data_IF_376765417660
#
_entry.id   IF_376765417660
#
_cell.length_a   1.000
_cell.length_b   1.000
_cell.length_c   1.000
_cell.angle_alpha   90.00
_cell.angle_beta   90.00
_cell.angle_gamma   90.00
#
_symmetry.space_group_name_H-M   'P 1'
#
loop_
_entity.id
_entity.type
_entity.pdbx_description
1 polymer ?
#
# COMPACT_ATOMS: atom_id res chain seq x y z
N UNK A 1 50.79 -31.34 34.92
CA UNK A 1 49.98 -30.49 33.88
C UNK A 1 50.74 -29.31 33.68
N UNK A 2 51.72 -29.28 32.65
CA UNK A 2 52.52 -28.03 32.01
C UNK A 2 51.93 -27.72 30.95
N UNK A 3 52.34 -26.27 30.37
CA UNK A 3 53.06 -25.24 31.21
C UNK A 3 52.22 -23.90 30.04
N UNK A 4 52.88 -22.60 30.63
CA UNK A 4 52.47 -21.48 29.65
C UNK A 4 53.78 -20.30 29.59
N UNK A 5 53.97 -20.20 28.56
CA UNK A 5 55.36 -19.88 28.36
C UNK A 5 55.28 -18.67 27.92
N UNK A 6 56.31 -17.05 28.44
CA UNK A 6 57.56 -16.20 27.95
C UNK A 6 57.43 -15.72 26.45
N UNK A 7 57.97 -14.58 26.14
CA UNK A 7 59.08 -14.44 25.08
C UNK A 7 58.36 -13.34 23.92
N UNK A 8 58.19 -12.02 23.11
CA UNK A 8 59.55 -11.73 23.01
C UNK A 8 59.11 -10.24 22.60
N UNK A 9 59.98 -9.35 22.21
CA UNK A 9 59.92 -7.99 21.54
C UNK A 9 61.36 -7.93 20.17
N UNK A 10 60.87 -7.97 18.70
CA UNK A 10 61.64 -7.22 18.15
C UNK A 10 61.38 -7.43 16.82
N UNK A 11 61.41 -6.31 16.04
CA UNK A 11 61.85 -5.79 14.75
C UNK A 11 61.21 -6.39 13.33
N UNK A 12 61.23 -4.81 12.61
CA UNK A 12 60.96 -4.77 11.38
C UNK A 12 59.97 -5.31 9.82
N UNK A 13 59.76 -4.52 9.41
CA UNK A 13 58.88 -4.44 8.28
C UNK A 13 59.60 -4.89 6.33
N UNK A 14 58.33 -5.56 5.74
CA UNK A 14 57.29 -5.15 5.37
C UNK A 14 56.37 -6.44 4.46
N UNK A 15 55.16 -6.56 5.20
CA UNK A 15 54.20 -7.84 4.47
C UNK A 15 53.58 -7.15 3.19
N UNK A 16 54.06 -7.40 2.58
CA UNK A 16 53.45 -6.42 0.98
C UNK A 16 53.23 -7.61 0.00
N UNK A 17 53.71 -8.85 -0.21
CA UNK A 17 53.84 -9.76 -1.02
C UNK A 17 53.35 -11.37 -0.56
N UNK A 18 52.04 -11.49 0.64
CA UNK A 18 51.67 -12.67 0.79
C UNK A 18 50.59 -12.67 0.51
N UNK A 19 49.03 -11.58 -0.17
CA UNK A 19 47.90 -11.90 0.00
C UNK A 19 48.00 -11.87 -1.98
N UNK A 20 48.39 -12.12 -2.44
CA UNK A 20 48.99 -12.30 -4.15
C UNK A 20 49.04 -13.32 -4.74
N UNK A 21 49.49 -14.33 -4.05
CA UNK A 21 49.67 -16.49 -4.02
C UNK A 21 48.49 -16.85 -3.67
N UNK A 22 47.28 -16.23 -2.98
CA UNK A 22 46.24 -17.14 -2.34
C UNK A 22 44.91 -17.21 -3.66
N UNK A 23 44.86 -15.89 -4.26
CA UNK A 23 44.28 -15.82 -5.47
C UNK A 23 44.02 -16.14 -6.52
N UNK A 24 45.70 -16.27 -7.25
CA UNK A 24 46.00 -17.30 -8.99
C UNK A 24 45.46 -18.63 -8.90
N UNK A 25 45.15 -19.66 -7.88
CA UNK A 25 45.51 -20.60 -7.35
C UNK A 25 43.52 -20.89 -7.57
N UNK A 26 42.37 -19.77 -7.66
CA UNK A 26 41.00 -19.69 -7.20
C UNK A 26 40.40 -19.56 -8.81
N UNK A 27 41.14 -18.98 -9.58
CA UNK A 27 40.76 -18.44 -11.18
C UNK A 27 40.95 -19.49 -12.14
N UNK A 28 42.30 -20.26 -11.91
CA UNK A 28 43.14 -20.53 -12.52
C UNK A 28 41.80 -22.33 -12.52
N UNK A 29 41.42 -22.81 -11.51
CA UNK A 29 40.24 -23.95 -11.23
C UNK A 29 38.97 -23.29 -11.92
N UNK A 30 38.59 -21.94 -11.92
CA UNK A 30 37.30 -21.66 -12.44
C UNK A 30 37.47 -21.71 -14.09
N UNK A 31 38.29 -20.90 -14.33
CA UNK A 31 38.93 -21.29 -16.05
C UNK A 31 38.85 -22.46 -16.58
N UNK A 32 39.30 -23.83 -16.12
CA UNK A 32 39.17 -25.02 -16.07
C UNK A 32 38.20 -25.50 -16.48
N UNK A 33 36.79 -25.20 -15.10
CA UNK A 33 35.60 -25.46 -15.25
C UNK A 33 34.83 -24.79 -16.75
N UNK A 34 35.08 -23.56 -16.85
CA UNK A 34 34.96 -22.80 -18.14
C UNK A 34 35.21 -23.70 -19.98
N UNK A 35 36.90 -23.96 -19.80
CA UNK A 35 37.01 -25.07 -20.70
C UNK A 35 35.92 -26.19 -20.76
N UNK A 36 36.05 -26.99 -19.99
CA UNK A 36 35.40 -28.19 -20.33
C UNK A 36 33.99 -28.19 -21.11
N UNK A 37 33.15 -27.42 -20.27
CA UNK A 37 31.54 -26.57 -20.86
C UNK A 37 32.00 -26.54 -21.98
N UNK A 38 33.00 -26.04 -23.25
CA UNK A 38 32.84 -25.18 -23.84
C UNK A 38 32.99 -26.54 -24.99
N UNK A 39 33.45 -27.87 -24.47
CA UNK A 39 33.94 -28.63 -25.61
C UNK A 39 32.72 -29.66 -26.20
N UNK A 40 31.58 -29.08 -26.21
CA UNK A 40 30.38 -30.10 -26.36
C UNK A 40 29.34 -29.41 -27.29
N UNK A 41 29.72 -28.04 -28.15
CA UNK A 41 28.68 -27.39 -28.99
C UNK A 41 29.93 -27.08 -30.04
N UNK A 42 30.86 -28.19 -30.59
CA UNK A 42 31.53 -28.10 -31.63
C UNK A 42 31.00 -29.67 -32.92
N UNK A 43 29.78 -30.22 -33.10
CA UNK A 43 29.79 -30.68 -34.50
C UNK A 43 28.96 -30.42 -34.50
N UNK A 44 28.55 -29.75 -36.03
CA UNK A 44 27.72 -29.03 -36.92
C UNK A 44 27.49 -27.90 -37.18
N UNK A 45 28.29 -26.99 -37.82
CA UNK A 45 28.53 -25.56 -38.38
C UNK A 45 29.48 -25.35 -39.67
N UNK A 46 29.22 -26.55 -40.76
CA UNK A 46 29.50 -26.50 -42.03
C UNK A 46 29.13 -25.38 -42.90
N UNK A 47 28.01 -24.37 -42.49
CA UNK A 47 27.02 -23.96 -43.59
C UNK A 47 27.05 -22.72 -42.99
N UNK A 48 28.39 -21.81 -42.54
CA UNK A 48 27.99 -20.26 -42.20
C UNK A 48 29.54 -19.66 -42.46
N UNK A 49 30.02 -19.76 -43.73
CA UNK A 49 31.01 -19.40 -44.00
C UNK A 49 31.26 -18.67 -45.75
N UNK A 50 29.91 -18.76 -46.35
CA UNK A 50 29.85 -18.00 -47.33
C UNK A 50 29.29 -16.39 -47.29
N UNK A 51 28.51 -15.65 -45.65
CA UNK A 51 27.88 -15.11 -45.84
C UNK A 51 28.57 -13.10 -44.91
N UNK A 52 30.13 -13.34 -44.78
CA UNK A 52 30.75 -12.64 -44.40
C UNK A 52 31.52 -11.76 -45.48
N UNK A 53 31.03 -11.60 -46.70
CA UNK A 53 31.72 -10.45 -47.85
C UNK A 53 30.98 -9.72 -48.18
N UNK A 54 30.13 -8.69 -47.94
CA UNK A 54 29.85 -7.80 -48.74
C UNK A 54 29.07 -6.24 -47.57
N UNK A 55 29.83 -5.96 -46.61
CA UNK A 55 28.71 -4.66 -46.65
C UNK A 55 30.27 -3.65 -46.66
N UNK A 56 29.78 -2.69 -47.99
CA UNK A 56 30.89 -1.23 -47.66
C UNK A 56 29.58 -0.52 -48.69
N UNK A 57 29.78 0.59 -47.58
CA UNK A 57 28.79 1.50 -48.70
C UNK A 57 27.85 1.79 -49.02
N UNK A 58 26.89 2.81 -48.34
CA UNK A 58 25.82 3.63 -48.58
C UNK A 58 25.09 3.43 -49.73
N UNK A 59 23.73 4.38 -49.10
CA UNK A 59 22.38 4.72 -49.87
C UNK A 59 21.75 3.88 -50.14
N UNK A 60 20.49 3.82 -49.45
CA UNK A 60 19.18 3.33 -50.39
C UNK A 60 18.16 3.97 -48.97
N UNK A 61 17.16 4.66 -49.06
CA UNK A 61 16.03 4.93 -49.24
C UNK A 61 15.03 4.44 -49.10
N UNK A 62 13.59 4.79 -48.30
CA UNK A 62 12.63 4.48 -47.32
C UNK A 62 11.90 3.55 -48.25
N UNK A 63 12.04 1.98 -48.04
CA UNK A 63 10.61 1.32 -48.26
C UNK A 63 10.24 0.54 -47.29
N UNK A 64 8.69 0.61 -47.04
CA UNK A 64 8.02 0.31 -46.24
C UNK A 64 7.71 -1.42 -47.05
N UNK A 65 7.99 -1.91 -46.38
CA UNK A 65 7.93 -3.40 -46.82
C UNK A 65 6.74 -4.26 -45.58
N UNK A 66 5.54 -4.00 -46.74
CA UNK A 66 3.89 -4.53 -45.42
C UNK A 66 4.50 -5.59 -45.28
N UNK A 67 4.86 -6.05 -43.51
CA UNK A 67 4.31 -7.32 -43.68
C UNK A 67 3.11 -7.77 -43.00
N UNK A 68 2.67 -8.64 -44.42
CA UNK A 68 1.31 -9.66 -44.30
C UNK A 68 1.74 -10.82 -43.85
N UNK A 69 0.97 -11.18 -42.29
CA UNK A 69 0.47 -12.60 -42.25
C UNK A 69 1.48 -13.57 -41.30
N UNK A 70 1.80 -12.57 -39.88
CA UNK A 70 2.27 -13.83 -38.86
C UNK A 70 1.07 -13.68 -38.04
N UNK A 71 0.29 -14.66 -37.48
CA UNK A 71 -0.38 -14.66 -36.31
C UNK A 71 0.03 -13.66 -35.05
N UNK A 72 -0.64 -12.77 -34.56
CA UNK A 72 -0.50 -12.10 -33.68
C UNK A 72 -0.94 -13.22 -32.40
N UNK A 73 0.11 -13.66 -32.04
CA UNK A 73 -0.39 -14.45 -30.55
C UNK A 73 -0.51 -13.12 -29.74
N UNK A 74 -1.94 -12.77 -29.21
CA UNK A 74 -2.20 -11.47 -28.59
C UNK A 74 -1.87 -11.55 -27.61
N UNK A 75 -0.58 -11.36 -26.86
CA UNK A 75 0.14 -11.80 -25.77
C UNK A 75 -0.93 -11.39 -24.78
N UNK A 76 -0.77 -12.60 -23.77
CA UNK A 76 -2.00 -12.23 -22.90
C UNK A 76 -1.42 -10.75 -22.16
N UNK A 77 -2.56 -9.82 -21.86
CA UNK A 77 -2.41 -8.69 -21.10
C UNK A 77 -1.96 -8.74 -19.72
N UNK A 78 -0.57 -8.83 -19.48
CA UNK A 78 -0.42 -8.99 -17.78
C UNK A 78 -0.89 -7.71 -17.34
N UNK A 79 -0.55 -7.78 -15.86
CA UNK A 79 -0.27 -6.77 -14.48
C UNK A 79 0.53 -5.42 -15.06
N UNK A 80 1.84 -6.29 -15.03
CA UNK A 80 3.18 -5.56 -16.01
C UNK A 80 2.95 -5.09 -17.20
N UNK A 81 1.85 -5.44 -18.30
CA UNK A 81 1.45 -4.75 -19.38
C UNK A 81 0.98 -3.85 -19.53
N UNK A 82 -0.11 -3.94 -18.90
CA UNK A 82 -0.92 -2.39 -18.40
C UNK A 82 0.06 -1.47 -17.70
N UNK A 83 0.31 -1.69 -16.56
CA UNK A 83 1.85 -0.74 -15.78
C UNK A 83 1.94 -0.15 -17.15
N UNK A 84 2.73 -0.84 -18.26
CA UNK A 84 3.50 0.03 -18.66
C UNK A 84 2.64 0.27 -20.02
N UNK A 85 1.79 0.11 -20.22
CA UNK A 85 0.78 1.53 -21.16
C UNK A 85 0.74 2.23 -20.52
N UNK A 86 0.70 2.49 -19.36
CA UNK A 86 0.43 4.12 -18.73
C UNK A 86 1.77 4.55 -17.69
N UNK A 87 2.67 4.33 -18.65
CA UNK A 87 4.35 5.16 -17.75
C UNK A 87 4.19 4.68 -16.42
N UNK A 88 4.06 3.18 -15.79
CA UNK A 88 3.90 3.05 -14.65
C UNK A 88 3.05 3.59 -13.56
N UNK A 89 2.01 4.25 -14.42
CA UNK A 89 0.70 4.48 -12.82
C UNK A 89 -0.36 4.08 -13.46
N UNK A 90 -0.87 3.37 -12.74
CA UNK A 90 -1.99 2.65 -12.79
C UNK A 90 -3.37 3.39 -12.69
N UNK A 91 -4.33 3.43 -13.50
CA UNK A 91 -5.25 5.28 -14.15
C UNK A 91 -6.17 5.08 -12.99
N UNK A 92 -6.74 4.26 -12.55
CA UNK A 92 -7.66 3.80 -11.47
C UNK A 92 -7.44 3.28 -10.43
N UNK A 93 -6.30 4.07 -9.50
CA UNK A 93 -5.94 3.70 -8.16
C UNK A 93 -6.42 4.55 -7.77
N UNK A 94 -6.59 5.79 -7.70
CA UNK A 94 -7.17 6.82 -7.24
C UNK A 94 -8.49 6.62 -6.77
N UNK A 95 -9.50 6.50 -7.40
CA UNK A 95 -11.00 5.82 -7.67
C UNK A 95 -10.82 4.57 -6.60
N UNK A 96 -10.17 3.45 -6.81
CA UNK A 96 -10.07 2.33 -5.44
C UNK A 96 -9.80 3.19 -4.46
N UNK A 97 -8.53 3.77 -4.19
CA UNK A 97 -8.60 4.39 -2.84
C UNK A 97 -9.21 5.20 -2.11
N UNK A 98 -10.47 6.16 -3.16
CA UNK A 98 -11.25 6.75 -2.46
C UNK A 98 -12.38 6.10 -2.29
N UNK A 99 -12.93 4.79 -2.76
CA UNK A 99 -14.26 3.72 -2.68
C UNK A 99 -13.35 3.00 -1.43
N UNK A 100 -12.65 2.47 -1.41
CA UNK A 100 -11.90 1.92 -0.20
C UNK A 100 -11.94 2.92 1.35
N UNK A 101 -11.63 4.46 1.03
CA UNK A 101 -11.76 4.96 2.16
C UNK A 101 -13.23 5.64 2.46
N UNK A 102 -14.16 5.59 1.42
CA UNK A 102 -15.72 5.72 1.82
C UNK A 102 -16.35 4.34 2.61
N UNK A 103 -15.83 3.09 2.11
CA UNK A 103 -16.13 2.05 2.79
C UNK A 103 -15.91 1.88 4.03
N UNK A 104 -14.25 2.16 4.61
CA UNK A 104 -14.39 2.82 6.05
C UNK A 104 -15.07 3.53 6.83
N UNK A 105 -15.47 4.89 6.00
CA UNK A 105 -16.69 5.59 6.54
C UNK A 105 -17.90 5.21 6.81
N UNK A 106 -18.23 3.99 6.05
CA UNK A 106 -19.20 3.04 5.92
C UNK A 106 -19.31 2.58 7.21
N UNK A 107 -18.17 1.75 7.46
CA UNK A 107 -18.10 0.68 8.26
C UNK A 107 -17.94 1.82 9.56
N UNK A 108 -17.19 2.68 10.25
CA UNK A 108 -17.37 3.93 11.04
C UNK A 108 -18.81 4.31 11.32
N UNK A 109 -19.65 4.44 10.26
CA UNK A 109 -21.03 4.42 10.35
C UNK A 109 -21.52 3.48 11.49
N UNK A 110 -21.76 2.46 11.02
CA UNK A 110 -21.78 1.40 11.50
C UNK A 110 -21.40 0.60 12.87
N UNK A 111 -20.86 1.57 13.04
CA UNK A 111 -19.75 1.05 14.33
C UNK A 111 -20.17 1.98 15.59
N UNK A 112 -20.09 3.22 14.74
CA UNK A 112 -21.09 4.52 15.79
C UNK A 112 -22.38 4.67 15.97
N UNK A 113 -23.47 4.27 14.99
CA UNK A 113 -24.40 4.20 14.74
C UNK A 113 -24.69 2.56 14.45
N UNK A 114 -24.82 1.64 15.69
CA UNK A 114 -24.96 0.42 15.88
C UNK A 114 -26.42 -0.23 15.54
N UNK A 115 -26.27 -0.78 14.81
CA UNK A 115 -27.84 -1.65 14.91
C UNK A 115 -28.05 -2.89 15.64
N UNK A 116 -29.28 -3.28 15.55
CA UNK A 116 -29.33 -4.68 16.85
C UNK A 116 -28.51 -5.68 16.30
N UNK A 117 -27.59 -6.21 17.16
CA UNK A 117 -26.68 -7.13 16.85
C UNK A 117 -26.69 -7.83 15.40
N UNK A 118 -28.18 -8.57 15.21
CA UNK A 118 -28.24 -9.22 14.29
C UNK A 118 -28.18 -8.88 13.05
N UNK A 119 -28.07 -7.54 12.88
CA UNK A 119 -27.45 -6.56 11.72
C UNK A 119 -25.85 -6.98 11.22
N UNK A 120 -25.46 -7.65 12.36
CA UNK A 120 -23.73 -8.29 12.07
C UNK A 120 -24.16 -8.92 10.62
N UNK A 121 -24.95 -9.59 10.66
CA UNK A 121 -25.34 -10.79 9.69
C UNK A 121 -26.55 -10.13 8.60
N UNK A 122 -27.02 -9.03 8.41
CA UNK A 122 -27.68 -8.86 7.72
C UNK A 122 -26.59 -8.44 6.03
N UNK A 123 -27.42 -8.79 4.88
CA UNK A 123 -26.75 -8.45 3.72
C UNK A 123 -26.43 -6.66 3.78
N UNK A 124 -25.63 -5.99 3.49
CA UNK A 124 -25.24 -4.63 2.81
C UNK A 124 -26.01 -4.09 1.91
N UNK A 125 -26.32 -4.73 1.02
CA UNK A 125 -27.69 -4.39 0.07
C UNK A 125 -28.94 -5.51 -0.17
N UNK A 126 -30.28 -4.76 0.20
CA UNK A 126 -30.77 -6.22 -0.42
C UNK A 126 -30.45 -7.17 -1.12
N UNK A 127 -29.80 -7.14 -2.09
CA UNK A 127 -30.00 -8.16 -2.86
C UNK A 127 -28.42 -8.81 -3.52
N UNK A 128 -27.90 -8.07 -2.43
CA UNK A 128 -26.15 -8.93 -2.51
C UNK A 128 -26.10 -9.61 -1.01
N UNK A 129 -25.77 -10.57 -1.19
CA UNK A 129 -25.74 -11.92 0.55
C UNK A 129 -24.67 -11.18 0.90
N UNK A 130 -24.07 -10.63 0.71
CA UNK A 130 -22.64 -9.64 1.32
C UNK A 130 -23.19 -9.33 3.00
N UNK A 131 -22.52 -9.93 3.62
CA UNK A 131 -22.95 -9.77 5.39
C UNK A 131 -21.93 -8.71 5.65
N UNK A 132 -22.26 -7.73 7.02
CA UNK A 132 -22.13 -6.59 7.14
C UNK A 132 -20.51 -6.65 8.13
N UNK A 133 -20.39 -7.50 8.55
CA UNK A 133 -19.31 -7.98 9.39
C UNK A 133 -18.08 -8.42 8.99
N UNK A 134 -18.29 -9.03 7.09
CA UNK A 134 -17.54 -9.12 6.37
C UNK A 134 -16.79 -8.13 5.24
N UNK A 135 -18.26 -7.12 5.15
CA UNK A 135 -17.55 -5.79 4.36
C UNK A 135 -16.78 -4.87 5.49
N UNK A 136 -17.40 -4.65 6.55
CA UNK A 136 -16.49 -4.09 7.75
C UNK A 136 -14.76 -4.74 7.52
N UNK A 137 -14.80 -6.07 7.34
CA UNK A 137 -13.59 -6.70 7.19
C UNK A 137 -12.81 -6.35 6.29
N UNK A 138 -13.70 -6.11 4.86
CA UNK A 138 -12.24 -6.17 3.69
C UNK A 138 -11.88 -4.84 3.37
N UNK A 139 -12.45 -3.54 3.65
CA UNK A 139 -11.42 -2.54 3.39
C UNK A 139 -9.86 -2.24 3.70
N UNK A 140 -9.47 -2.45 5.02
CA UNK A 140 -8.65 -2.71 5.35
C UNK A 140 -7.47 -3.43 4.51
N UNK A 141 -7.54 -4.62 4.50
CA UNK A 141 -6.97 -5.76 3.82
C UNK A 141 -6.56 -5.15 2.17
N UNK A 142 -7.84 -4.99 1.79
CA UNK A 142 -7.94 -4.36 0.34
C UNK A 142 -6.64 -3.22 0.14
N UNK A 143 -7.07 -2.58 1.19
CA UNK A 143 -5.68 -0.94 1.25
C UNK A 143 -4.69 -1.43 1.22
N UNK A 144 -4.31 -2.06 2.47
CA UNK A 144 -3.27 -3.01 2.52
C UNK A 144 -2.35 -3.80 1.66
N UNK A 145 -3.06 -4.69 0.86
CA UNK A 145 -2.38 -5.11 -0.54
C UNK A 145 -2.31 -4.28 -1.59
N UNK A 146 -3.22 -3.38 -2.06
CA UNK A 146 -2.99 -1.92 -2.94
C UNK A 146 -1.55 -1.04 -2.53
N UNK A 147 -1.93 -0.87 -1.06
CA UNK A 147 -0.71 -0.13 -0.83
C UNK A 147 0.66 -1.18 -0.83
N UNK A 148 0.69 -2.41 -0.95
CA UNK A 148 2.38 -3.10 -1.17
C UNK A 148 2.67 -2.90 -2.84
N UNK A 149 1.29 -3.21 -3.34
CA UNK A 149 1.80 -3.16 -5.10
C UNK A 149 1.88 -1.44 -5.22
N UNK A 150 1.61 -0.47 -5.17
CA UNK A 150 2.12 0.87 -5.41
C UNK A 150 3.66 0.71 -4.72
N UNK A 151 3.88 0.97 -3.51
CA UNK A 151 4.86 1.37 -2.60
C UNK A 151 6.48 0.25 -3.24
N UNK A 152 5.82 -1.10 -3.48
CA UNK A 152 6.61 -1.89 -4.45
C UNK A 152 7.32 -1.05 -6.40
N UNK A 153 5.98 -0.42 -6.64
CA UNK A 153 6.70 0.46 -7.66
C UNK A 153 7.23 1.79 -7.51
N UNK A 154 6.74 1.90 -6.56
CA UNK A 154 7.52 3.38 -6.11
C UNK A 154 9.06 3.26 -5.45
N UNK A 155 9.25 2.07 -4.73
CA UNK A 155 10.77 1.48 -4.59
C UNK A 155 11.56 1.18 -5.92
N UNK A 156 11.13 0.62 -6.66
CA UNK A 156 11.69 0.31 -8.10
C UNK A 156 12.44 1.77 -8.79
N UNK A 157 11.36 2.72 -8.18
CA UNK A 157 11.67 4.16 -9.20
C UNK A 157 12.79 4.75 -8.94
N UNK A 158 12.82 4.67 -7.11
CA UNK A 158 13.43 5.87 -6.54
C UNK A 158 14.08 5.70 -5.54
N UNK A 159 15.43 6.37 -5.60
CA UNK A 159 16.38 6.69 -4.18
C UNK A 159 16.19 5.95 -3.26
N UNK A 160 16.87 5.27 -2.17
CA UNK A 160 16.12 4.98 -0.71
C UNK A 160 15.48 6.18 0.21
N UNK A 161 16.64 7.18 -0.06
CA UNK A 161 15.90 8.80 0.59
C UNK A 161 14.72 9.02 -0.08
N UNK A 162 15.06 8.98 -1.44
CA UNK A 162 13.73 9.65 -1.84
C UNK A 162 12.28 9.04 -1.23
N UNK A 163 12.63 7.46 -1.52
CA UNK A 163 11.51 6.55 -1.31
C UNK A 163 10.92 6.94 0.23
N UNK A 164 11.87 7.16 1.19
CA UNK A 164 11.96 7.34 2.36
C UNK A 164 10.92 8.89 2.92
N UNK A 165 11.11 10.05 2.00
CA UNK A 165 10.90 11.18 1.89
C UNK A 165 9.47 10.99 1.60
N UNK A 166 9.03 10.50 0.27
CA UNK A 166 7.81 10.39 -0.11
C UNK A 166 6.59 9.39 0.75
N UNK A 167 7.16 8.79 1.59
CA UNK A 167 6.25 8.23 2.44
C UNK A 167 6.21 8.60 3.52
N UNK A 168 6.53 9.57 4.13
CA UNK A 168 6.58 10.48 5.31
C UNK A 168 5.85 11.58 4.90
N UNK A 169 5.87 12.26 3.86
CA UNK A 169 5.50 13.60 3.03
C UNK A 169 3.74 12.58 3.14
N UNK A 170 3.40 11.75 2.78
CA UNK A 170 2.09 10.74 2.03
C UNK A 170 1.37 10.93 3.76
N UNK A 171 2.40 10.57 4.54
CA UNK A 171 1.53 10.64 6.33
C UNK A 171 1.35 11.38 7.11
N UNK A 172 2.99 12.33 7.34
CA UNK A 172 2.92 13.53 8.21
C UNK A 172 1.74 14.39 8.54
N UNK A 173 1.77 15.29 7.03
CA UNK A 173 1.23 16.50 6.82
C UNK A 173 -0.34 16.54 7.20
N UNK A 174 -1.50 15.27 6.65
CA UNK A 174 -2.81 15.03 7.20
C UNK A 174 -2.86 14.33 8.27
N UNK A 175 -1.59 13.52 8.73
CA UNK A 175 -1.75 13.34 10.25
C UNK A 175 -1.93 14.76 10.94
N UNK A 176 -1.38 15.29 10.75
CA UNK A 176 -0.56 16.59 11.76
C UNK A 176 -2.23 17.67 11.84
N UNK A 177 -2.43 17.63 10.72
CA UNK A 177 -3.86 18.48 10.31
C UNK A 177 -5.12 17.79 11.16
N UNK A 178 -5.25 16.79 10.97
CA UNK A 178 -5.86 15.80 12.17
C UNK A 178 -6.34 15.90 13.41
N UNK A 179 -5.03 16.04 14.08
CA UNK A 179 -4.18 15.97 15.13
C UNK A 179 -4.89 17.44 15.79
N UNK A 180 -4.63 18.48 15.09
CA UNK A 180 -4.83 19.94 14.81
C UNK A 180 -5.78 20.07 15.28
N UNK A 181 -6.81 19.32 14.02
CA UNK A 181 -8.53 19.77 14.57
C UNK A 181 -8.66 18.70 15.57
N UNK A 182 -8.10 18.07 15.96
CA UNK A 182 -9.16 17.33 16.62
C UNK A 182 -8.59 17.51 18.25
N UNK A 183 -7.56 18.28 18.53
CA UNK A 183 -7.34 18.70 19.75
C UNK A 183 -7.37 20.21 19.80
N UNK A 184 -7.36 21.05 18.61
CA UNK A 184 -7.43 22.59 19.03
C UNK A 184 -8.96 23.42 18.57
N UNK A 185 -9.39 22.79 17.72
CA UNK A 185 -11.02 22.49 17.41
C UNK A 185 -11.92 21.69 17.80
N UNK A 186 -12.03 20.71 17.45
CA UNK A 186 -13.17 19.81 18.18
C UNK A 186 -13.25 19.57 20.03
N UNK A 187 -11.60 19.48 20.49
CA UNK A 187 -11.63 19.32 21.40
C UNK A 187 -12.13 20.19 22.60
N UNK A 188 -11.52 22.06 22.24
CA UNK A 188 -12.36 22.81 23.05
C UNK A 188 -13.91 23.05 23.18
N UNK A 189 -14.57 22.67 21.57
CA UNK A 189 -15.60 23.10 20.83
C UNK A 189 -16.59 21.70 21.54
N UNK A 190 -16.18 20.58 22.23
CA UNK A 190 -17.15 19.60 22.37
C UNK A 190 -16.97 18.89 23.58
N UNK A 191 -15.77 19.59 24.20
CA UNK A 191 -15.82 18.82 25.99
C UNK A 191 -16.23 19.51 26.61
N UNK A 192 -16.20 18.71 27.52
CA UNK A 192 -17.71 18.72 29.28
C UNK A 192 -16.91 19.36 30.16
N UNK A 193 -15.38 19.73 30.45
CA UNK A 193 -14.85 20.46 31.04
C UNK A 193 -14.69 21.09 30.67
N UNK A 194 -14.51 22.11 31.24
CA UNK A 194 -13.36 24.17 31.12
C UNK A 194 -12.15 23.94 30.59
N UNK A 195 -12.19 24.80 29.93
CA UNK A 195 -11.18 25.53 28.79
C UNK A 195 -9.89 25.36 29.49
N UNK A 196 -9.58 25.68 30.94
CA UNK A 196 -8.41 25.61 31.42
C UNK A 196 -8.00 23.88 32.24
N UNK A 197 -9.13 23.79 32.83
CA UNK A 197 -8.79 22.29 32.63
C UNK A 197 -8.70 21.23 31.41
N UNK A 198 -9.03 21.54 30.37
CA UNK A 198 -8.75 21.04 28.89
C UNK A 198 -7.16 21.22 28.31
N UNK A 199 -7.25 22.37 28.59
CA UNK A 199 -5.73 22.41 28.22
C UNK A 199 -4.71 22.12 28.90
N UNK A 200 -4.71 21.93 30.72
CA UNK A 200 -3.42 21.65 31.26
C UNK A 200 -3.48 20.30 31.98
N UNK A 201 -5.03 19.20 31.00
CA UNK A 201 -4.84 17.90 31.74
C UNK A 201 -3.42 17.06 30.56
N UNK A 202 -2.96 16.24 31.10
CA UNK A 202 -1.58 15.76 31.07
C UNK A 202 -1.89 14.51 29.53
N UNK A 203 -3.70 14.53 29.26
CA UNK A 203 -3.87 13.76 28.03
C UNK A 203 -4.06 14.88 27.12
N UNK A 204 -4.39 15.90 26.77
CA UNK A 204 -4.25 16.74 25.89
C UNK A 204 -2.82 16.98 24.90
N UNK A 205 -1.77 17.33 25.77
CA UNK A 205 -0.50 17.31 25.49
C UNK A 205 -0.03 15.73 24.88
N UNK A 206 -0.20 14.24 25.37
CA UNK A 206 -0.35 13.52 24.56
C UNK A 206 -0.48 13.16 23.50
N UNK A 207 -1.96 13.45 23.65
CA UNK A 207 -2.65 13.07 21.95
C UNK A 207 -1.82 13.67 21.16
N UNK A 208 -0.92 14.50 20.98
CA UNK A 208 0.03 15.11 19.92
C UNK A 208 1.21 14.20 19.56
N UNK A 209 1.59 13.21 20.50
CA UNK A 209 2.20 12.17 20.04
C UNK A 209 1.91 10.87 18.84
N UNK A 210 -0.04 10.98 18.80
CA UNK A 210 0.11 10.45 17.63
C UNK A 210 0.19 11.11 16.54
N UNK A 211 1.05 12.26 16.00
CA UNK A 211 1.50 12.58 15.32
C UNK A 211 2.99 11.58 14.55
N UNK A 212 3.87 11.45 15.68
CA UNK A 212 4.85 10.34 15.06
C UNK A 212 4.52 8.84 15.69
N UNK A 213 3.22 8.17 15.34
CA UNK A 213 2.38 7.09 15.43
C UNK A 213 2.15 6.50 16.72
N UNK A 214 2.34 7.38 17.80
CA UNK A 214 2.26 6.91 19.43
C UNK A 214 0.66 7.18 19.26
N UNK A 215 0.08 5.91 19.32
CA UNK A 215 -1.40 6.34 19.61
C UNK A 215 -2.15 6.78 20.79
N UNK A 216 -3.14 7.62 20.68
CA UNK A 216 -3.51 7.89 22.03
C UNK A 216 -5.01 8.81 21.24
N UNK A 217 -6.35 7.46 21.72
CA UNK A 217 -7.52 7.89 21.28
C UNK A 217 -8.21 9.07 22.24
N UNK A 218 -7.99 9.52 23.31
CA UNK A 218 -8.76 10.49 23.99
C UNK A 218 -8.10 11.45 24.72
N UNK A 219 -8.69 12.67 24.43
CA UNK A 219 -8.31 14.07 24.95
C UNK A 219 -9.67 14.14 26.11
N UNK A 220 -9.44 15.20 26.94
CA UNK A 220 -9.73 15.55 28.18
C UNK A 220 -11.50 16.08 28.22
N UNK A 221 -12.52 15.23 28.48
CA UNK A 221 -13.82 15.54 28.71
C UNK A 221 -14.68 15.53 27.36
N UNK A 222 -13.85 14.83 25.91
CA UNK A 222 -14.62 14.82 24.79
C UNK A 222 -15.03 13.41 24.43
N UNK A 223 -16.26 13.74 23.75
CA UNK A 223 -17.12 12.59 23.75
C UNK A 223 -17.59 11.33 24.28
N UNK A 224 -17.50 11.81 25.84
CA UNK A 224 -17.74 10.76 27.05
C UNK A 224 -19.05 10.21 26.85
N UNK A 225 -20.70 10.69 26.18
CA UNK A 225 -21.51 10.51 25.95
C UNK A 225 -21.39 9.61 24.50
N UNK A 226 -20.62 9.49 23.77
CA UNK A 226 -21.28 9.01 22.42
C UNK A 226 -20.77 7.62 21.89
N UNK A 227 -21.69 6.79 21.33
CA UNK A 227 -21.56 5.17 21.39
C UNK A 227 -20.12 4.63 21.42
N UNK A 228 -18.89 5.27 21.56
CA UNK A 228 -17.88 4.55 21.27
C UNK A 228 -16.89 5.81 22.29
N UNK A 229 -17.59 5.55 23.92
CA UNK A 229 -17.13 6.73 24.23
C UNK A 229 -15.77 7.08 24.46
N UNK A 230 -15.01 8.62 24.70
CA UNK A 230 -13.95 8.73 24.56
C UNK A 230 -13.46 8.61 23.85
N UNK A 231 -13.30 7.51 22.91
CA UNK A 231 -12.51 7.53 21.55
C UNK A 231 -12.69 8.92 20.56
N UNK A 232 -11.85 10.10 20.05
CA UNK A 232 -11.56 10.81 18.98
C UNK A 232 -12.07 10.21 17.98
N UNK A 233 -10.53 9.47 17.99
CA UNK A 233 -10.22 9.72 16.29
C UNK A 233 -9.85 7.64 16.56
N UNK A 234 -10.89 6.91 16.17
CA UNK A 234 -10.63 5.30 16.04
C UNK A 234 -10.09 4.97 14.96
N UNK A 235 -10.03 5.85 13.75
CA UNK A 235 -9.53 5.49 12.56
C UNK A 235 -7.63 5.61 12.62
N UNK A 236 -7.32 5.94 14.27
CA UNK A 236 -5.76 6.01 14.02
C UNK A 236 -5.00 5.04 13.94
N UNK A 237 -5.56 3.56 14.57
CA UNK A 237 -4.84 2.32 14.79
C UNK A 237 -3.91 1.74 13.78
N UNK A 238 -4.83 1.86 12.61
CA UNK A 238 -3.96 1.73 11.39
C UNK A 238 -2.10 2.23 11.42
N UNK A 239 -2.01 3.63 11.56
CA UNK A 239 -0.93 4.23 11.42
C UNK A 239 0.21 3.97 11.39
N UNK A 240 0.38 3.19 13.54
CA UNK A 240 1.53 2.32 13.22
C UNK A 240 1.77 1.41 12.69
N UNK A 241 0.59 0.92 12.02
CA UNK A 241 1.02 -0.75 11.01
C UNK A 241 1.50 -0.36 9.79
N UNK A 242 1.02 1.08 9.18
CA UNK A 242 1.38 1.32 7.78
C UNK A 242 2.76 2.12 8.32
N UNK A 243 3.55 2.40 9.11
CA UNK A 243 4.42 2.81 9.12
C UNK A 243 5.38 1.66 9.53
N UNK A 244 5.18 0.36 10.17
CA UNK A 244 5.96 -0.55 10.54
C UNK A 244 5.79 -1.90 8.86
N UNK A 245 4.62 -1.09 7.84
CA UNK A 245 5.01 -1.61 6.63
C UNK A 245 6.30 -0.84 5.79
N UNK A 246 6.43 0.15 6.07
CA UNK A 246 7.20 0.89 5.21
C UNK A 246 9.05 0.70 5.76
N UNK A 247 8.67 0.94 7.23
CA UNK A 247 10.16 0.21 7.54
C UNK A 247 11.04 -1.07 7.62
N UNK A 248 9.87 -2.13 7.29
CA UNK A 248 10.02 -3.87 7.04
C UNK A 248 10.11 -3.77 5.80
N UNK A 249 9.59 -2.76 4.68
CA UNK A 249 10.10 -3.21 3.42
C UNK A 249 11.45 -2.56 3.11
N UNK A 250 11.63 -1.02 3.97
CA UNK A 250 12.93 -0.66 3.90
C UNK A 250 13.96 -1.90 4.42
N UNK A 251 14.17 -2.23 5.73
CA UNK A 251 14.44 -3.59 6.00
C UNK A 251 15.06 -4.52 4.90
N UNK A 252 13.80 -4.63 4.03
CA UNK A 252 13.83 -6.16 2.92
C UNK A 252 15.05 -5.59 1.94
N UNK A 253 14.54 -3.87 1.39
CA UNK A 253 15.50 -3.51 0.50
C UNK A 253 16.94 -3.74 1.26
N UNK A 254 17.35 -2.94 2.30
CA UNK A 254 19.01 -2.45 2.70
C UNK A 254 19.48 -3.87 2.78
N UNK A 255 18.57 -4.88 3.47
CA UNK A 255 19.31 -6.24 3.44
C UNK A 255 19.68 -7.01 2.20
N UNK A 256 18.87 -6.50 0.94
CA UNK A 256 18.83 -7.25 -0.11
C UNK A 256 18.07 -8.35 -0.73
N UNK A 257 16.97 -8.85 0.67
CA UNK A 257 16.06 -9.74 0.57
C UNK A 257 14.78 -9.39 -0.49
N UNK A 258 14.56 -7.78 -0.86
CA UNK A 258 13.78 -7.34 -1.56
C UNK A 258 14.41 -7.61 -2.97
N UNK A 259 15.34 -8.15 -3.04
CA UNK A 259 15.80 -8.87 -4.62
C UNK A 259 15.30 -10.24 -5.08
N UNK A 260 15.27 -10.81 -4.02
CA UNK A 260 14.58 -12.27 -4.47
C UNK A 260 12.96 -12.10 -4.13
N UNK A 261 12.48 -12.43 -5.64
CA UNK A 261 10.87 -12.50 -5.54
C UNK A 261 10.28 -13.92 -4.68
N UNK A 262 11.40 -14.99 -4.78
CA UNK A 262 11.20 -16.54 -3.92
C UNK A 262 11.05 -15.76 -2.23
N UNK A 263 12.14 -15.37 -2.06
CA UNK A 263 12.03 -14.33 -0.37
C UNK A 263 11.22 -13.75 -0.20
N UNK A 264 10.38 -12.86 -0.37
CA UNK A 264 9.54 -12.37 -0.45
C UNK A 264 8.04 -12.75 -0.60
N UNK A 265 8.62 -14.06 -1.26
CA UNK A 265 7.12 -14.67 -1.00
C UNK A 265 7.14 -15.63 0.15
N UNK A 266 8.23 -16.21 0.89
CA UNK A 266 8.77 -16.68 2.19
C UNK A 266 8.47 -16.15 2.98
N UNK A 267 8.76 -14.98 3.23
CA UNK A 267 8.26 -13.84 4.42
C UNK A 267 7.00 -14.12 4.10
N UNK A 268 6.53 -13.26 3.32
CA UNK A 268 4.94 -13.19 3.47
C UNK A 268 4.48 -14.74 3.97
N UNK A 269 4.30 -15.87 3.30
CA UNK A 269 4.03 -17.28 4.37
C UNK A 269 4.15 -17.40 5.31
N UNK A 270 5.95 -16.92 5.61
CA UNK A 270 6.21 -17.25 6.81
C UNK A 270 5.40 -16.62 8.32
N UNK A 271 5.02 -15.30 7.86
CA UNK A 271 4.09 -14.18 8.70
C UNK A 271 2.85 -14.80 9.14
N UNK A 272 2.19 -15.45 7.52
CA UNK A 272 0.78 -16.34 8.05
C UNK A 272 0.95 -17.71 8.34
N UNK A 273 2.08 -18.19 8.03
CA UNK A 273 2.32 -19.29 9.13
C UNK A 273 2.44 -19.68 10.40
N UNK A 274 3.02 -18.15 10.95
CA UNK A 274 3.68 -18.18 12.41
C UNK A 274 1.84 -17.54 13.04
N UNK A 275 1.14 -16.55 12.59
CA UNK A 275 -0.35 -16.46 12.38
C UNK A 275 -1.37 -17.56 12.89
N UNK A 276 -0.84 -18.62 11.67
CA UNK A 276 -1.60 -19.55 11.88
C UNK A 276 -0.85 -20.50 13.46
N UNK A 277 -0.02 -20.91 13.39
CA UNK A 277 0.97 -21.41 14.42
C UNK A 277 0.47 -20.73 15.82
N UNK A 278 0.46 -19.51 15.95
CA UNK A 278 -0.04 -19.12 17.10
C UNK A 278 -1.60 -19.69 17.26
N UNK A 279 -2.54 -19.65 16.64
CA UNK A 279 -3.79 -19.40 16.76
C UNK A 279 -4.19 -20.54 16.94
N UNK A 280 -3.33 -21.62 16.39
CA UNK A 280 -3.87 -23.35 16.65
C UNK A 280 -3.37 -23.58 17.85
N UNK A 281 -1.66 -23.35 18.36
CA UNK A 281 -1.16 -23.37 19.93
C UNK A 281 -2.53 -22.71 20.89
N UNK A 282 -2.99 -21.41 20.29
CA UNK A 282 -4.50 -21.66 21.24
C UNK A 282 -5.61 -22.53 21.30
N UNK A 283 -5.80 -22.63 20.17
CA UNK A 283 -6.78 -23.84 19.84
C UNK A 283 -6.44 -25.71 20.46
N UNK A 284 -5.56 -25.34 20.80
CA UNK A 284 -5.13 -26.86 20.92
C UNK A 284 -4.45 -26.86 22.88
N UNK A 285 -4.35 -25.51 23.30
CA UNK A 285 -4.20 -25.42 25.23
C UNK A 285 -3.46 -25.31 25.17
N UNK A 286 -1.75 -24.95 24.25
CA UNK A 286 -0.45 -25.24 24.03
C UNK A 286 -0.31 -23.62 24.57
N UNK A 287 0.18 -23.86 25.92
CA UNK A 287 0.50 -22.22 26.85
C UNK A 287 2.01 -21.44 26.12
N UNK A 288 1.74 -20.92 25.37
CA UNK A 288 2.78 -20.02 25.19
C UNK A 288 2.86 -18.73 25.94
N UNK A 289 4.63 -18.46 26.10
CA UNK A 289 4.42 -17.33 26.96
C UNK A 289 4.13 -15.73 26.16
N UNK A 290 3.63 -14.98 26.72
CA UNK A 290 2.57 -14.02 26.42
C UNK A 290 1.94 -14.40 25.42
N UNK A 291 1.23 -15.35 25.44
CA UNK A 291 0.12 -15.37 24.14
C UNK A 291 -0.64 -14.78 23.77
N UNK A 292 -1.65 -14.09 25.15
CA UNK A 292 -2.52 -12.64 25.02
C UNK A 292 -1.90 -11.96 23.86
N UNK A 293 -0.08 -11.27 24.04
CA UNK A 293 0.15 -10.41 23.72
C UNK A 293 0.72 -10.85 21.62
N UNK A 294 0.47 -12.13 21.73
CA UNK A 294 0.97 -12.53 20.03
C UNK A 294 0.16 -12.84 19.54
N UNK A 295 -1.38 -13.01 20.28
CA UNK A 295 -2.39 -13.23 19.87
C UNK A 295 -3.18 -11.91 19.45
N UNK A 296 -2.67 -10.96 20.09
CA UNK A 296 -3.08 -9.13 19.77
C UNK A 296 -2.12 -9.42 18.16
N UNK A 297 -1.05 -9.44 18.67
CA UNK A 297 -0.65 -8.73 17.42
C UNK A 297 -0.36 -9.45 16.33
N UNK A 298 -0.52 -10.77 16.29
CA UNK A 298 -0.37 -11.71 15.38
C UNK A 298 -1.62 -12.39 14.56
N UNK A 299 -2.74 -12.17 15.38
CA UNK A 299 -3.83 -12.97 15.02
C UNK A 299 -5.07 -12.21 15.26
N UNK A 300 -5.50 -10.83 15.82
CA UNK A 300 -6.49 -9.70 15.77
C UNK A 300 -6.50 -8.84 15.38
N UNK A 301 -6.00 -7.72 15.82
CA UNK A 301 -5.83 -6.39 15.52
C UNK A 301 -4.44 -6.03 15.26
N UNK A 302 -3.30 -6.43 15.46
CA UNK A 302 -2.14 -6.19 15.59
C UNK A 302 -1.35 -6.11 14.02
N UNK A 303 0.05 -5.46 14.00
CA UNK A 303 0.67 -5.08 12.63
C UNK A 303 0.55 -6.11 11.90
N UNK A 304 0.74 -7.26 12.50
CA UNK A 304 1.31 -8.85 12.11
C UNK A 304 -0.13 -9.59 11.29
N UNK A 305 -1.58 -8.99 11.22
CA UNK A 305 -2.24 -9.10 10.87
C UNK A 305 -2.06 -8.87 9.24
N UNK A 306 -1.91 -7.24 9.05
CA UNK A 306 -2.35 -6.75 7.96
C UNK A 306 -0.73 -6.39 7.05
N UNK A 307 0.27 -6.60 8.01
CA UNK A 307 1.50 -6.78 7.42
C UNK A 307 1.64 -8.13 6.19
N UNK A 308 1.62 -9.31 6.07
CA UNK A 308 1.23 -10.05 5.06
C UNK A 308 0.34 -9.73 3.99
N UNK A 309 -0.77 -9.44 4.39
CA UNK A 309 -1.36 -8.49 3.04
C UNK A 309 -0.55 -7.53 2.58
N UNK A 310 0.06 -6.53 2.59
CA UNK A 310 0.72 -5.55 2.40
C UNK A 310 2.18 -6.00 1.60
N UNK A 311 2.85 -7.04 2.42
CA UNK A 311 3.89 -7.86 1.50
C UNK A 311 3.14 -8.71 0.58
N UNK A 312 2.47 -8.81 0.22
CA UNK A 312 1.51 -9.84 -0.76
C UNK A 312 1.37 -8.91 -2.00
N UNK A 313 1.05 -7.59 -1.66
CA UNK A 313 0.98 -6.89 -2.37
C UNK A 313 2.55 -6.76 -3.23
N UNK A 314 3.33 -6.42 -2.51
CA UNK A 314 4.49 -6.74 -3.39
C UNK A 314 4.81 -7.83 -3.81
N UNK A 315 4.79 -8.73 -3.55
CA UNK A 315 4.78 -9.61 -4.08
C UNK A 315 4.23 -9.74 -5.72
N UNK A 316 2.63 -9.80 -6.01
CA UNK A 316 2.34 -9.34 -6.85
C UNK A 316 2.78 -8.15 -7.79
N UNK A 317 3.25 -6.99 -7.23
CA UNK A 317 4.03 -5.86 -8.19
C UNK A 317 5.33 -6.55 -8.51
N UNK A 318 6.14 -7.45 -7.52
CA UNK A 318 7.42 -8.52 -8.45
C UNK A 318 6.86 -9.75 -9.23
N UNK A 319 5.97 -10.22 -9.26
CA UNK A 319 5.49 -10.96 -10.26
C UNK A 319 4.33 -10.41 -11.61
N UNK A 320 4.02 -8.95 -11.61
CA UNK A 320 3.31 -8.38 -12.13
C UNK A 320 3.25 -8.90 -14.13
N UNK A 321 4.79 -9.16 -14.44
CA UNK A 321 4.77 -9.87 -15.59
C UNK A 321 4.35 -11.00 -15.95
N UNK A 322 3.75 -12.24 -14.90
CA UNK A 322 3.29 -13.21 -14.82
C UNK A 322 2.26 -13.43 -14.65
N UNK A 323 1.05 -12.05 -14.09
CA UNK A 323 0.30 -12.23 -13.51
C UNK A 323 -1.15 -11.91 -14.59
N UNK A 324 -2.25 -12.34 -15.19
CA UNK A 324 -3.11 -12.32 -16.07
C UNK A 324 -3.72 -11.06 -16.02
N UNK A 325 -3.89 -10.06 -16.42
CA UNK A 325 -5.08 -9.08 -16.54
C UNK A 325 -6.62 -9.76 -17.36
N UNK A 326 -7.02 -10.44 -16.39
CA UNK A 326 -8.53 -11.00 -16.91
C UNK A 326 -9.75 -10.63 -15.91
N UNK A 327 -10.49 -9.87 -16.53
CA UNK A 327 -11.91 -9.70 -15.56
C UNK A 327 -12.71 -10.98 -15.21
N UNK A 328 -12.54 -12.36 -15.58
CA UNK A 328 -12.90 -13.58 -15.33
C UNK A 328 -12.38 -13.65 -13.80
N UNK A 329 -11.08 -13.59 -13.86
CA UNK A 329 -10.73 -14.05 -12.09
C UNK A 329 -10.78 -12.45 -11.11
N UNK A 330 -10.66 -11.73 -11.31
CA UNK A 330 -11.09 -10.57 -10.50
C UNK A 330 -13.03 -10.98 -9.91
N UNK A 331 -13.75 -10.90 -11.26
CA UNK A 331 -14.65 -11.59 -10.87
C UNK A 331 -15.24 -13.02 -10.11
N UNK A 332 -14.15 -13.84 -10.27
CA UNK A 332 -14.26 -15.48 -9.59
C UNK A 332 -14.17 -15.15 -8.46
N UNK A 333 -13.25 -14.09 -7.91
CA UNK A 333 -12.43 -13.95 -6.95
C UNK A 333 -13.44 -13.28 -5.68
N UNK A 334 -14.19 -12.20 -6.91
CA UNK A 334 -15.35 -11.63 -6.00
C UNK A 334 -16.30 -12.42 -5.32
N UNK A 335 -16.86 -13.14 -6.45
CA UNK A 335 -18.17 -14.11 -6.08
C UNK A 335 -17.53 -15.30 -5.15
N UNK A 336 -16.49 -15.91 -4.84
CA UNK A 336 -15.58 -16.60 -4.46
C UNK A 336 -15.91 -16.09 -2.90
N UNK A 337 -15.53 -14.43 -2.62
CA UNK A 337 -15.59 -14.13 -1.23
C UNK A 337 -16.95 -14.18 -0.99
N UNK A 338 -17.81 -13.36 -1.90
CA UNK A 338 -19.38 -13.53 -1.31
C UNK A 338 -19.56 -14.80 -1.11
N UNK A 339 -19.51 -15.86 -1.57
CA UNK A 339 -20.17 -17.54 -1.03
C UNK A 339 -19.71 -17.57 0.44
N UNK A 340 -18.36 -17.61 -0.05
CA UNK A 340 -17.26 -17.65 2.17
C UNK A 340 -17.59 -16.83 2.59
N UNK A 341 -18.47 -15.73 2.29
CA UNK A 341 -18.85 -14.97 3.60
C UNK A 341 -20.61 -15.46 4.11
N UNK A 342 -21.48 -15.57 2.98
CA UNK A 342 -22.78 -15.56 2.91
C UNK A 342 -23.11 -17.15 3.86
N UNK A 343 -22.01 -18.00 3.74
CA UNK A 343 -21.82 -19.28 4.98
C UNK A 343 -20.62 -19.09 6.32
N UNK A 344 -19.94 -18.00 5.91
CA UNK A 344 -19.24 -17.32 6.86
C UNK A 344 -19.87 -17.11 8.35
N UNK A 345 -19.09 -16.91 9.49
CA UNK A 345 -19.69 -16.27 11.06
C UNK A 345 -18.82 -15.03 11.15
N UNK A 346 -18.95 -14.37 11.92
CA UNK A 346 -18.07 -12.83 12.17
C UNK A 346 -17.27 -13.34 13.09
N UNK A 347 -17.16 -14.67 13.91
CA UNK A 347 -15.76 -14.91 14.07
C UNK A 347 -14.57 -15.30 13.41
N UNK A 348 -15.41 -15.66 12.32
CA UNK A 348 -13.99 -15.65 10.99
C UNK A 348 -12.76 -14.39 10.95
N UNK A 349 -13.46 -13.61 11.09
CA UNK A 349 -12.68 -12.17 11.40
C UNK A 349 -11.23 -12.77 12.38
N UNK A 350 -11.15 -13.10 13.63
CA UNK A 350 -10.45 -13.26 14.48
C UNK A 350 -9.42 -14.61 14.02
N UNK A 351 -10.00 -15.48 12.29
CA UNK A 351 -9.39 -16.72 12.18
C UNK A 351 -8.13 -16.00 10.64
N UNK A 352 -6.83 -16.02 10.90
CA UNK A 352 -6.08 -16.31 10.38
C UNK A 352 -6.34 -16.88 8.96
N UNK A 353 -6.73 -18.15 8.90
CA UNK A 353 -7.41 -19.25 8.21
C UNK A 353 -8.00 -18.29 6.83
N UNK A 354 -9.00 -17.67 7.13
CA UNK A 354 -9.81 -16.54 5.98
C UNK A 354 -9.00 -15.56 5.78
N UNK A 355 -7.99 -14.34 6.40
CA UNK A 355 -7.26 -13.92 6.31
C UNK A 355 -6.27 -14.22 4.89
N UNK A 356 -5.75 -15.77 5.50
CA UNK A 356 -4.83 -16.28 4.08
C UNK A 356 -5.48 -17.02 2.80
N UNK A 357 -6.75 -16.94 2.96
CA UNK A 357 -7.77 -17.38 2.20
C UNK A 357 -7.91 -16.12 0.93
N UNK A 358 -8.35 -15.06 1.66
CA UNK A 358 -8.97 -14.23 1.23
C UNK A 358 -7.97 -13.00 0.46
N UNK A 359 -6.68 -13.18 1.18
CA UNK A 359 -5.59 -12.10 0.77
C UNK A 359 -5.03 -12.28 -0.31
N UNK A 360 -5.02 -13.37 -1.50
CA UNK A 360 -4.73 -13.21 -2.83
C UNK A 360 -6.01 -12.69 -3.97
N UNK A 361 -7.23 -12.88 -3.08
CA UNK A 361 -8.41 -12.61 -3.83
C UNK A 361 -8.63 -11.13 -3.76
N UNK A 362 -7.89 -10.53 -2.55
CA UNK A 362 -8.56 -9.07 -2.49
C UNK A 362 -6.80 -8.26 -3.21
N UNK A 363 -6.06 -9.13 -2.77
CA UNK A 363 -4.45 -8.43 -3.95
C UNK A 363 -5.04 -8.39 -5.57
N UNK A 364 -5.55 -9.58 -5.78
CA UNK A 364 -5.96 -9.50 -7.23
C UNK A 364 -7.12 -8.13 -7.60
N UNK A 365 -7.95 -8.45 -6.69
CA UNK A 365 -9.25 -7.60 -7.48
C UNK A 365 -9.07 -6.38 -7.26
N UNK A 366 -8.11 -6.04 -6.15
CA UNK A 366 -7.91 -4.20 -5.94
C UNK A 366 -6.88 -3.96 -6.93
N UNK A 367 -5.73 -5.01 -7.20
CA UNK A 367 -4.95 -4.50 -8.58
C UNK A 367 -5.61 -4.40 -10.06
N UNK A 368 -6.59 -5.49 -9.88
CA UNK A 368 -7.00 -5.29 -11.58
C UNK A 368 -8.15 -4.37 -11.06
N UNK A 369 -8.64 -3.35 -10.42
CA UNK A 369 -9.53 -2.79 -10.41
C UNK A 369 -8.25 -0.84 -10.46
N UNK A 370 -7.30 -1.30 -10.00
CA UNK A 370 -6.38 0.01 -9.87
C UNK A 370 -6.00 0.00 -11.31
N UNK A 371 -5.98 -1.02 -11.74
CA UNK A 371 -5.12 -0.82 -13.19
C UNK A 371 -6.54 -0.66 -14.65
N UNK A 372 -7.33 -0.58 -13.99
CA UNK A 372 -8.07 -0.57 -15.66
C UNK A 372 -8.60 1.25 -15.20
N UNK A 373 -8.76 1.38 -16.69
CA UNK A 373 -9.18 2.25 -17.09
C UNK A 373 -10.35 3.12 -17.13
N UNK A 374 -11.23 1.64 -16.94
CA UNK A 374 -12.76 1.98 -16.63
C UNK A 374 -13.04 2.75 -15.16
N UNK A 375 -12.23 3.66 -14.10
CA UNK A 375 -12.17 3.81 -13.39
C UNK A 375 -11.34 5.48 -12.96
N UNK A 376 -11.05 5.61 -14.17
CA UNK A 376 -10.87 7.00 -14.10
C UNK A 376 -11.59 8.16 -13.87
N UNK A 377 -11.37 8.62 -13.11
CA UNK A 377 -12.74 9.40 -12.39
C UNK A 377 -11.96 11.43 -12.50
N UNK A 378 -11.66 12.08 -13.47
CA UNK A 378 -10.64 13.39 -13.49
C UNK A 378 -11.16 13.96 -12.36
N UNK A 379 -12.38 14.16 -11.77
CA UNK A 379 -11.94 15.26 -10.31
C UNK A 379 -11.13 14.52 -9.28
N UNK A 380 -11.47 13.13 -9.37
CA UNK A 380 -10.86 12.54 -8.12
C UNK A 380 -8.73 12.16 -8.70
N UNK A 381 -8.81 12.68 -10.00
CA UNK A 381 -7.25 12.13 -9.56
C UNK A 381 -6.66 13.42 -9.55
N UNK A 382 -7.58 14.46 -8.98
CA UNK A 382 -6.79 15.44 -8.76
C UNK A 382 -5.99 16.24 -7.36
N UNK A 383 -6.17 15.07 -6.40
CA UNK A 383 -5.68 15.01 -5.67
C UNK A 383 -5.71 13.84 -5.18
N UNK A 384 -4.91 13.81 -3.53
CA UNK A 384 -5.04 12.53 -2.92
C UNK A 384 -5.69 12.40 -1.90
N UNK A 385 -7.05 12.27 -1.86
CA UNK A 385 -8.17 12.82 -0.77
C UNK A 385 -8.81 11.53 -0.23
N UNK A 386 -7.98 10.28 -0.54
CA UNK A 386 -8.68 9.20 0.21
C UNK A 386 -7.79 9.29 1.61
N UNK A 387 -6.58 10.05 1.77
CA UNK A 387 -6.05 9.83 2.83
C UNK A 387 -7.13 10.53 4.20
N UNK A 388 -6.99 11.80 3.46
CA UNK A 388 -8.16 12.68 4.19
C UNK A 388 -9.37 12.11 4.33
N UNK A 389 -9.99 11.80 3.86
CA UNK A 389 -11.55 10.88 3.72
C UNK A 389 -11.24 10.06 5.06
N UNK A 390 -10.31 9.30 4.72
CA UNK A 390 -9.93 7.68 5.98
C UNK A 390 -9.64 8.43 7.16
N UNK A 391 -9.08 9.44 7.55
CA UNK A 391 -8.70 10.25 8.72
C UNK A 391 -9.58 11.13 9.50
N UNK A 392 -10.11 11.66 8.27
CA UNK A 392 -11.20 12.80 9.01
C UNK A 392 -12.29 12.89 9.25
N UNK A 393 -12.81 11.32 8.79
CA UNK A 393 -13.84 11.10 8.70
C UNK A 393 -14.70 10.44 9.91
N UNK A 394 -13.76 9.80 11.19
CA UNK A 394 -14.18 9.00 12.48
C UNK A 394 -14.58 10.49 13.84
N UNK A 395 -13.28 11.44 13.49
CA UNK A 395 -14.05 12.20 14.62
C UNK A 395 -14.74 13.39 14.03
N UNK A 396 -15.16 13.63 12.78
CA UNK A 396 -16.43 14.29 12.30
C UNK A 396 -17.48 13.73 12.65
N UNK A 397 -17.38 12.67 11.96
CA UNK A 397 -18.96 11.35 12.61
C UNK A 397 -18.87 11.54 14.31
N UNK A 398 -17.93 11.69 14.95
CA UNK A 398 -18.23 11.37 16.19
C UNK A 398 -18.96 12.95 16.88
N UNK A 399 -18.39 14.18 16.23
CA UNK A 399 -19.06 15.50 16.52
C UNK A 399 -20.06 15.46 15.68
N UNK A 400 -20.48 14.80 14.70
CA UNK A 400 -21.92 15.18 14.23
C UNK A 400 -22.93 14.01 14.88
N UNK A 401 -22.21 13.14 15.85
CA UNK A 401 -23.19 12.36 16.65
C UNK A 401 -23.69 13.21 18.00
N UNK A 402 -22.74 13.35 18.36
CA UNK A 402 -22.83 14.71 19.65
C UNK A 402 -23.49 15.94 19.45
N UNK A 403 -23.44 16.95 18.19
CA UNK A 403 -23.92 17.85 17.81
C UNK A 403 -25.46 17.61 16.84
N UNK A 404 -25.62 16.88 16.13
CA UNK A 404 -26.92 16.61 15.34
C UNK A 404 -27.50 14.83 15.74
N UNK A 405 -27.86 14.96 17.12
CA UNK A 405 -28.62 13.42 18.10
C UNK A 405 -29.78 13.43 16.84
N UNK A 406 -30.49 14.30 16.18
CA UNK A 406 -31.94 14.27 15.87
C UNK A 406 -31.64 13.53 14.29
N UNK A 407 -30.42 13.57 13.70
CA UNK A 407 -30.26 12.52 12.54
C UNK A 407 -30.35 11.01 12.50
N UNK A 408 -31.59 10.23 12.79
CA UNK A 408 -31.30 8.75 13.15
C UNK A 408 -31.66 8.57 11.92
N UNK A 409 -31.96 8.61 10.52
CA UNK A 409 -31.90 7.60 9.47
C UNK A 409 -30.24 7.52 9.41
N UNK A 410 -29.86 6.45 9.06
CA UNK A 410 -28.05 6.01 8.93
C UNK A 410 -27.79 6.63 7.39
N UNK A 411 -28.49 6.83 6.81
CA UNK A 411 -28.20 6.86 5.09
C UNK A 411 -28.08 8.46 4.94
N UNK A 412 -28.74 8.97 5.18
CA UNK A 412 -28.72 10.55 5.59
C UNK A 412 -27.48 11.28 6.74
N UNK A 413 -27.20 10.39 7.58
CA UNK A 413 -25.95 10.87 8.84
C UNK A 413 -24.85 9.87 7.66
N UNK A 414 -24.65 9.10 6.66
CA UNK A 414 -23.44 8.73 6.08
C UNK A 414 -23.48 9.61 5.16
N UNK A 415 -24.83 10.00 4.24
CA UNK A 415 -24.21 11.24 3.04
C UNK A 415 -23.88 12.50 3.65
N UNK A 416 -24.34 12.84 4.87
CA UNK A 416 -23.46 13.87 5.14
C UNK A 416 -21.89 13.71 5.96
N UNK A 417 -21.74 12.50 6.34
CA UNK A 417 -20.50 12.20 6.71
C UNK A 417 -19.54 11.89 5.79
N UNK A 418 -19.87 11.74 4.14
CA UNK A 418 -18.83 11.79 2.90
C UNK A 418 -19.17 13.19 3.26
N UNK A 419 -20.24 14.10 2.76
CA UNK A 419 -19.61 15.78 2.59
C UNK A 419 -18.54 16.10 3.42
N UNK A 420 -18.90 15.83 4.52
CA UNK A 420 -17.92 16.85 5.63
C UNK A 420 -16.38 16.58 5.13
N UNK A 421 -16.27 14.60 5.59
CA UNK A 421 -14.91 14.09 5.53
C UNK A 421 -14.25 14.37 3.90
N UNK A 422 -15.07 14.76 2.77
CA UNK A 422 -14.57 15.06 1.88
C UNK A 422 -14.06 16.26 1.55
N UNK A 423 -14.87 17.34 1.86
CA UNK A 423 -14.78 18.58 2.20
C UNK A 423 -13.71 18.91 2.66
N UNK A 424 -13.27 18.17 4.30
CA UNK A 424 -12.12 18.23 4.67
C UNK A 424 -10.80 18.27 4.24
N UNK A 425 -11.06 17.10 3.50
CA UNK A 425 -9.98 16.09 2.49
C UNK A 425 -9.42 17.21 1.86
N UNK A 426 -10.56 17.30 0.72
CA UNK A 426 -10.44 18.54 -0.13
C UNK A 426 -9.31 19.75 0.24
N UNK A 427 -10.16 20.59 1.19
CA UNK A 427 -9.49 21.54 2.14
C UNK A 427 -8.14 21.40 2.37
N UNK A 428 -7.68 20.26 3.16
CA UNK A 428 -6.63 19.76 3.27
C UNK A 428 -5.58 19.49 2.87
N UNK A 429 -6.17 18.86 1.69
CA UNK A 429 -5.01 18.85 0.46
C UNK A 429 -4.51 20.27 -0.12
N UNK A 430 -5.43 20.86 -0.44
CA UNK A 430 -5.26 22.21 -1.54
C UNK A 430 -4.30 23.51 -0.46
N UNK A 431 -4.52 23.25 0.83
CA UNK A 431 -4.21 24.24 1.83
C UNK A 431 -2.90 23.91 2.05
N UNK A 432 -2.87 22.78 2.93
CA UNK A 432 -1.57 22.09 3.17
C UNK A 432 -0.87 21.05 2.62
N UNK A 433 -1.22 19.99 1.76
CA UNK A 433 -0.49 18.78 1.80
C UNK A 433 0.43 19.13 0.16
N UNK A 434 -0.62 19.64 -0.67
CA UNK A 434 0.34 20.22 -1.95
C UNK A 434 1.01 20.62 -1.59
N UNK A 435 0.53 22.42 -1.04
CA UNK A 435 2.09 23.47 -1.37
C UNK A 435 3.19 22.50 -0.35
N UNK A 436 3.29 21.61 0.58
CA UNK A 436 4.32 20.98 1.39
C UNK A 436 4.78 20.18 0.60
N UNK A 437 4.33 19.31 -0.95
CA UNK A 437 4.96 18.51 -1.50
C UNK A 437 5.23 19.30 -2.51
N UNK A 438 5.05 20.48 -2.75
CA UNK A 438 5.21 21.38 -3.93
C UNK A 438 6.62 22.03 -3.78
N UNK A 439 6.77 21.76 -2.20
CA UNK A 439 8.17 22.59 -2.17
C UNK A 439 9.40 21.81 -2.44
N UNK A 440 9.06 20.33 -2.33
CA UNK A 440 9.85 19.25 -2.86
C UNK A 440 10.11 18.55 -4.30
N UNK A 441 9.37 19.47 -5.42
CA UNK A 441 9.31 19.30 -6.45
C UNK A 441 10.32 18.36 -7.43
N UNK A 442 11.41 18.58 -6.84
CA UNK A 442 12.55 17.69 -7.56
C UNK A 442 12.41 15.93 -7.55
N UNK A 443 11.74 15.77 -6.14
CA UNK A 443 11.86 14.39 -5.76
C UNK A 443 10.49 13.47 -5.50
N UNK A 444 9.29 14.19 -5.71
CA UNK A 444 8.08 13.76 -5.42
C UNK A 444 7.48 13.26 -6.59
N UNK A 445 7.08 12.25 -7.19
CA UNK A 445 6.56 11.60 -8.29
C UNK A 445 4.85 12.02 -8.24
N UNK A 446 4.40 12.18 -7.25
CA UNK A 446 2.74 12.11 -6.91
C UNK A 446 2.79 13.66 -7.27
N UNK A 447 3.79 14.56 -6.71
CA UNK A 447 3.74 15.53 -7.12
C UNK A 447 4.17 16.50 -8.63
N UNK A 448 5.21 15.15 -9.38
CA UNK A 448 4.82 15.87 -10.73
C UNK A 448 3.55 15.28 -11.31
N UNK A 449 3.23 14.60 -11.30
CA UNK A 449 1.58 13.72 -12.02
C UNK A 449 0.61 14.79 -11.52
N UNK A 450 0.36 15.27 -10.05
CA UNK A 450 -0.86 16.32 -9.81
C UNK A 450 -0.28 17.85 -10.35
N UNK A 451 0.89 18.14 -10.42
CA UNK A 451 1.34 19.75 -10.97
C UNK A 451 1.43 19.52 -12.21
N UNK A 452 1.96 18.17 -13.27
CA UNK A 452 1.81 17.74 -14.47
C UNK A 452 0.27 18.00 -15.35
N UNK A 453 -0.41 17.28 -14.47
CA UNK A 453 -1.85 17.44 -15.07
C UNK A 453 -2.68 19.00 -15.34
N UNK A 454 -2.11 20.17 -14.37
CA UNK A 454 -2.69 21.71 -14.42
C UNK A 454 -1.97 22.22 -15.42
N UNK A 455 -0.79 21.56 -15.61
CA UNK A 455 -0.13 22.17 -17.12
C UNK A 455 -0.63 22.04 -17.98
N UNK A 456 -0.91 20.77 -18.64
CA UNK A 456 -1.76 20.51 -19.51
C UNK A 456 -2.92 20.70 -19.59
N UNK A 457 -3.82 21.05 -18.56
CA UNK A 457 -5.44 21.27 -18.33
C UNK A 457 -5.41 23.06 -18.55
N UNK A 458 -4.17 23.72 -18.07
CA UNK A 458 -3.64 25.19 -18.35
C UNK A 458 -3.16 25.32 -20.19
N UNK A 459 -2.84 24.21 -20.76
CA UNK A 459 -2.79 24.26 -21.99
C UNK A 459 -3.74 24.13 -22.79
N UNK A 460 -4.34 23.24 -22.53
CA UNK A 460 -6.12 22.94 -23.17
C UNK A 460 -6.81 24.53 -23.28
N UNK A 461 -7.01 25.21 -21.87
CA UNK A 461 -7.57 26.28 -21.60
C UNK A 461 -7.19 27.78 -22.17
N UNK A 462 -5.97 27.40 -22.43
CA UNK A 462 -4.83 29.04 -23.86
C UNK A 462 -4.79 28.33 -24.96
N UNK A 463 -5.92 27.36 -25.42
CA UNK A 463 -5.35 27.55 -27.23
C UNK A 463 -6.06 28.62 -27.53
N UNK A 464 -6.12 29.78 -28.34
CA UNK A 464 -6.33 30.73 -29.00
C UNK A 464 -7.68 30.41 -29.81
N UNK A 465 -9.11 31.22 -29.29
CA UNK A 465 -9.80 31.26 -30.44
C UNK A 465 -9.84 31.18 -31.79
N UNK A 466 -9.65 29.83 -32.68
CA UNK A 466 -9.54 30.40 -34.35
C UNK A 466 -10.10 31.48 -34.66
N UNK A 467 -10.00 32.04 -35.56
CA UNK A 467 -10.73 33.55 -35.43
C UNK A 467 -11.95 33.05 -36.63
N UNK A 468 -13.03 33.09 -36.57
CA UNK A 468 -13.81 33.15 -37.24
C UNK A 468 -13.64 32.96 -38.65
N UNK A 469 -13.52 32.23 -39.90
CA UNK A 469 -13.88 32.40 -41.13
C UNK A 469 -14.93 32.89 -41.95
N UNK A 470 -14.99 34.39 -42.22
CA UNK A 470 -15.53 35.36 -42.80
C UNK A 470 -16.03 34.67 -43.69
N UNK A 471 -17.69 34.09 -43.80
CA UNK A 471 -17.91 33.70 -45.05
C UNK A 471 -18.56 35.43 -45.91
N UNK A 472 -18.07 35.31 -47.22
CA UNK A 472 -18.63 35.89 -48.06
C UNK A 472 -20.41 35.58 -48.62
#
# INVERSE_FOLDING_TARGET
>A
MQPCARLRKADRLPLGERVLTCGKRRIDRILECIRISSFTITSNFTHLRDAERSIDSHSLIYAQVPYSGRSERRLMATFGSRLAEHDGVGPGFDAVRIALALSVLFTHTSLLRPAAPEAALAPVLPFVPLQQWAFDFAPLPLFFALSGFLVAGSAERLSLGQFMINRGLRILPALSVEIVLSALVLGPLLTVYGLWQYFTDPLFARYFLNIIGNIHYELPGVFLANPNPGIVNGSLWTVPHEITCYALLMLCIVTGLYRSRALMLLLTLGLFGVSMAIFLCGKLGIALPYHDKLTYLFVTRGAARLVPLFLLGIVFYQYRDRIPYRFAYALSGAVLYVVMVAFGSPDWVANPIFSFVTAPIFAYVVNYAGLSEKLVFKPLSRGDYSYGIYLYGFPLQQAMIQTMPWIDDRAAFFALSIAAASTMAIFSWHVIEKPVLRLRRKFSLTARIHAGSEVEAGKLGARPAQPAAAAE
#
